data_IF_353033948910
#
_entry.id   IF_353033948910
#
_cell.length_a   1.000
_cell.length_b   1.000
_cell.length_c   1.000
_cell.angle_alpha   90.00
_cell.angle_beta   90.00
_cell.angle_gamma   90.00
#
_symmetry.space_group_name_H-M   'P 1'
#
loop_
_entity.id
_entity.type
_entity.pdbx_description
1 polymer ?
#
# COMPACT_ATOMS: atom_id res chain seq x y z
N UNK A 1 15.73 -17.23 46.86
CA UNK A 1 15.34 -16.99 45.19
C UNK A 1 14.17 -17.17 45.05
N UNK A 2 13.67 -15.96 44.69
CA UNK A 2 11.79 -16.44 44.27
C UNK A 2 11.86 -17.16 42.48
N UNK A 3 11.11 -17.91 42.24
CA UNK A 3 11.16 -18.53 41.21
C UNK A 3 10.18 -17.40 40.37
N UNK A 4 10.93 -16.97 39.48
CA UNK A 4 9.94 -16.03 38.69
C UNK A 4 9.26 -16.41 37.25
N UNK A 5 7.83 -16.92 37.98
CA UNK A 5 6.89 -17.69 36.53
C UNK A 5 6.34 -16.14 35.79
N UNK A 6 7.38 -16.73 35.00
CA UNK A 6 7.05 -15.91 33.37
C UNK A 6 5.31 -16.80 32.89
N UNK A 7 4.41 -15.50 33.45
CA UNK A 7 3.26 -15.93 32.41
C UNK A 7 3.16 -16.48 30.98
N UNK A 8 3.42 -17.79 30.63
CA UNK A 8 3.29 -18.09 29.45
C UNK A 8 1.58 -17.33 28.99
N UNK A 9 1.96 -15.91 28.14
CA UNK A 9 0.55 -15.69 27.32
C UNK A 9 0.81 -16.38 26.21
N UNK A 10 -0.22 -17.78 26.37
CA UNK A 10 -0.62 -18.44 25.15
C UNK A 10 -1.30 -17.57 24.78
N UNK A 11 -1.42 -16.48 23.72
CA UNK A 11 -1.96 -15.95 22.55
C UNK A 11 -2.62 -17.56 21.98
N UNK A 12 -4.01 -17.76 22.40
CA UNK A 12 -4.64 -18.87 21.57
C UNK A 12 -4.58 -18.80 20.29
N UNK A 13 -3.77 -20.05 19.92
CA UNK A 13 -4.03 -20.45 18.62
C UNK A 13 -5.33 -20.27 17.75
N UNK A 14 -5.37 -19.61 16.98
CA UNK A 14 -6.83 -19.01 16.50
C UNK A 14 -7.12 -20.30 16.44
N UNK A 15 -8.29 -20.51 16.46
CA UNK A 15 -9.28 -22.14 16.48
C UNK A 15 -9.53 -22.11 15.05
N UNK A 16 -8.60 -22.50 14.31
CA UNK A 16 -8.61 -23.10 12.97
C UNK A 16 -9.80 -24.06 12.61
N UNK A 17 -11.31 -23.56 11.75
CA UNK A 17 -11.83 -24.19 11.39
C UNK A 17 -11.35 -24.57 10.33
N UNK A 18 -11.49 -26.33 10.37
CA UNK A 18 -10.85 -27.08 9.04
C UNK A 18 -11.67 -27.01 7.94
N UNK A 19 -12.79 -27.55 7.99
CA UNK A 19 -13.71 -27.15 6.89
C UNK A 19 -14.36 -26.00 6.17
N UNK A 20 -14.04 -24.85 6.75
CA UNK A 20 -13.92 -23.61 6.50
C UNK A 20 -12.99 -23.06 5.97
N UNK A 21 -11.88 -23.69 6.15
CA UNK A 21 -10.16 -23.63 5.74
C UNK A 21 -10.31 -24.48 4.56
N UNK A 22 -10.54 -25.22 4.22
CA UNK A 22 -10.83 -26.46 3.38
C UNK A 22 -11.50 -25.68 2.07
N UNK A 23 -12.80 -24.87 2.05
CA UNK A 23 -13.60 -24.16 1.31
C UNK A 23 -12.92 -23.07 1.49
N UNK A 24 -12.22 -22.20 2.17
CA UNK A 24 -11.72 -21.22 1.64
C UNK A 24 -10.13 -21.63 0.66
N UNK A 25 -9.25 -22.67 0.46
CA UNK A 25 -8.84 -22.95 -0.30
C UNK A 25 -8.87 -23.69 -1.57
N UNK A 26 -9.99 -23.99 -1.62
CA UNK A 26 -10.93 -24.11 -3.31
C UNK A 26 -11.09 -23.08 -3.66
N UNK A 27 -11.73 -21.80 -2.71
CA UNK A 27 -11.90 -20.70 -3.74
C UNK A 27 -11.00 -20.07 -4.13
N UNK A 28 -9.67 -19.81 -3.12
CA UNK A 28 -8.41 -19.17 -3.73
C UNK A 28 -7.54 -19.89 -4.88
N UNK A 29 -7.41 -21.32 -5.01
CA UNK A 29 -6.99 -22.11 -5.55
C UNK A 29 -5.43 -22.49 -5.84
N UNK A 30 -4.67 -21.82 -4.33
CA UNK A 30 -3.45 -22.45 -3.91
C UNK A 30 -3.00 -22.14 -2.23
N UNK A 31 -2.91 -22.91 -1.97
CA UNK A 31 -2.75 -23.14 -0.47
C UNK A 31 -1.15 -23.45 -0.22
N UNK A 32 -0.70 -23.62 1.03
CA UNK A 32 0.43 -24.02 1.80
C UNK A 32 -0.41 -25.06 2.73
N UNK A 33 -0.30 -26.08 3.11
CA UNK A 33 -0.14 -27.05 4.60
C UNK A 33 0.14 -26.54 5.35
N UNK A 34 1.13 -25.87 5.81
CA UNK A 34 1.39 -25.00 7.08
C UNK A 34 0.79 -24.55 8.02
N UNK A 35 -0.29 -24.09 6.83
CA UNK A 35 -1.81 -23.07 8.25
C UNK A 35 -2.33 -24.24 8.84
N UNK A 36 -2.66 -25.62 8.24
CA UNK A 36 -3.19 -26.64 9.13
C UNK A 36 -2.25 -27.63 9.62
N UNK A 37 -1.38 -26.96 9.93
CA UNK A 37 0.26 -28.51 10.78
C UNK A 37 -0.79 -28.69 12.48
N UNK A 38 -1.73 -27.69 12.69
CA UNK A 38 -2.15 -27.86 14.49
C UNK A 38 -3.20 -29.02 13.99
N UNK A 39 -3.61 -29.05 12.81
CA UNK A 39 -5.11 -29.68 12.70
C UNK A 39 -5.61 -30.87 12.11
N UNK A 40 -4.57 -30.91 11.21
CA UNK A 40 -4.51 -31.83 9.81
C UNK A 40 -3.46 -32.64 9.49
N UNK A 41 -3.18 -33.67 9.30
CA UNK A 41 -1.87 -33.81 8.43
C UNK A 41 -1.66 -33.60 6.92
N UNK A 42 -0.41 -33.65 5.94
CA UNK A 42 -0.42 -33.09 4.72
C UNK A 42 -1.84 -33.97 3.65
N UNK A 43 -1.44 -35.07 3.83
CA UNK A 43 -1.95 -36.15 3.02
C UNK A 43 -3.76 -36.06 3.70
N UNK A 44 -4.28 -35.89 4.36
CA UNK A 44 -5.11 -35.83 4.93
C UNK A 44 -5.69 -34.60 4.76
N UNK A 45 -5.14 -33.61 4.24
CA UNK A 45 -5.63 -32.24 3.68
C UNK A 45 -5.88 -32.00 2.14
N UNK A 46 -5.26 -33.13 1.40
CA UNK A 46 -5.36 -33.25 -0.07
C UNK A 46 -6.63 -34.10 -0.08
N UNK A 47 -6.68 -35.31 0.69
CA UNK A 47 -7.96 -36.21 0.28
C UNK A 47 -9.19 -35.30 0.79
N UNK A 48 -9.35 -35.01 1.83
CA UNK A 48 -10.13 -33.91 2.00
C UNK A 48 -10.68 -33.00 1.22
N UNK A 49 -9.66 -32.41 0.20
CA UNK A 49 -9.82 -31.26 -0.90
C UNK A 49 -10.60 -32.36 -1.74
N UNK A 50 -9.81 -33.25 -1.94
CA UNK A 50 -10.42 -33.88 -2.98
C UNK A 50 -12.27 -34.37 -3.04
N UNK A 51 -12.12 -34.32 -1.96
CA UNK A 51 -13.84 -35.11 -1.28
C UNK A 51 -15.17 -33.91 -0.89
N UNK A 52 -14.35 -32.60 -0.95
CA UNK A 52 -15.02 -31.58 -0.73
C UNK A 52 -15.85 -31.30 -2.37
N UNK A 53 -15.39 -30.97 -3.22
CA UNK A 53 -16.06 -30.45 -3.81
C UNK A 53 -16.29 -31.60 -5.19
N UNK A 54 -17.02 -32.45 -5.81
CA UNK A 54 -17.11 -33.32 -6.49
C UNK A 54 -16.78 -32.61 -8.17
N UNK A 55 -16.66 -31.24 -8.03
CA UNK A 55 -17.14 -30.38 -9.30
C UNK A 55 -15.79 -29.45 -9.96
N UNK A 56 -14.89 -30.05 -8.82
CA UNK A 56 -13.06 -29.20 -8.86
C UNK A 56 -12.21 -30.12 -9.97
N UNK A 57 -12.19 -29.86 -10.84
CA UNK A 57 -11.60 -29.94 -12.16
C UNK A 57 -10.29 -31.24 -11.79
N UNK A 58 -9.29 -30.21 -10.57
CA UNK A 58 -8.25 -31.41 -10.75
C UNK A 58 -7.51 -30.38 -8.98
N UNK A 59 -7.07 -31.63 -8.35
CA UNK A 59 -6.03 -31.26 -6.94
C UNK A 59 -4.97 -31.52 -7.24
N UNK A 60 -3.75 -30.85 -7.29
CA UNK A 60 -2.36 -31.43 -7.30
C UNK A 60 -1.60 -30.73 -6.33
N UNK A 61 -1.02 -31.90 -5.73
CA UNK A 61 0.45 -31.54 -4.83
C UNK A 61 1.59 -31.80 -5.77
N UNK A 62 1.94 -30.54 -5.08
CA UNK A 62 3.18 -29.93 -5.74
C UNK A 62 4.41 -30.34 -5.01
N UNK A 63 4.51 -30.66 -3.61
CA UNK A 63 5.65 -30.60 -2.97
C UNK A 63 5.88 -29.14 -1.65
N UNK A 64 7.02 -29.78 -1.26
CA UNK A 64 6.98 -29.01 0.43
C UNK A 64 6.07 -28.25 1.04
N UNK A 65 4.57 -29.38 1.09
CA UNK A 65 3.79 -28.23 1.42
C UNK A 65 2.58 -27.60 0.74
N UNK A 66 3.41 -27.31 -0.39
CA UNK A 66 2.29 -26.79 -1.59
C UNK A 66 0.97 -27.86 -1.99
N UNK A 67 0.20 -26.96 -2.53
CA UNK A 67 -1.09 -27.64 -3.26
C UNK A 67 -1.79 -26.33 -4.24
N UNK A 68 -2.34 -26.67 -5.26
CA UNK A 68 -2.61 -26.19 -6.01
C UNK A 68 -4.44 -26.63 -6.74
N UNK A 69 -5.53 -26.08 -6.58
CA UNK A 69 -6.55 -26.35 -7.50
C UNK A 69 -6.61 -25.71 -8.71
N UNK A 70 -6.37 -26.54 -9.82
CA UNK A 70 -6.62 -25.99 -11.48
C UNK A 70 -8.34 -25.67 -11.54
N UNK A 71 -8.86 -24.97 -11.17
CA UNK A 71 -10.02 -24.20 -11.74
C UNK A 71 -10.04 -23.53 -12.33
N UNK A 72 -10.76 -22.95 -13.43
CA UNK A 72 -11.09 -21.32 -13.21
C UNK A 72 -11.98 -20.45 -13.35
N UNK A 73 -12.40 -20.96 -11.91
CA UNK A 73 -13.52 -19.98 -11.41
C UNK A 73 -12.76 -19.76 -9.64
N UNK A 74 -11.27 -20.45 -9.71
CA UNK A 74 -10.04 -19.97 -8.44
C UNK A 74 -9.73 -18.78 -8.35
N UNK A 75 -9.58 -17.93 -7.62
CA UNK A 75 -8.61 -16.72 -7.31
C UNK A 75 -7.17 -16.58 -8.33
N UNK A 76 -6.73 -17.61 -8.21
CA UNK A 76 -5.43 -18.15 -8.68
C UNK A 76 -5.60 -17.53 -10.22
N UNK A 77 -6.44 -18.57 -10.45
CA UNK A 77 -6.42 -19.39 -11.87
C UNK A 77 -7.38 -17.62 -12.92
N UNK A 78 -8.38 -17.42 -11.77
CA UNK A 78 -8.34 -16.09 -12.51
C UNK A 78 -7.85 -14.98 -13.05
N UNK A 79 -6.98 -15.01 -11.80
CA UNK A 79 -5.50 -13.76 -11.53
C UNK A 79 -4.44 -14.28 -13.19
N UNK A 80 -4.05 -15.21 -12.80
CA UNK A 80 -2.96 -15.53 -14.14
C UNK A 80 -4.21 -14.98 -15.51
N UNK A 81 -5.40 -15.44 -15.77
CA UNK A 81 -5.92 -15.24 -16.94
C UNK A 81 -5.98 -13.63 -17.14
N UNK A 82 -6.12 -12.68 -16.35
CA UNK A 82 -6.27 -11.66 -16.33
C UNK A 82 -5.11 -10.77 -16.92
N UNK A 83 -4.36 -11.09 -16.14
CA UNK A 83 -2.64 -11.07 -16.42
C UNK A 83 -2.49 -11.16 -18.04
N UNK A 84 -2.46 -12.61 -18.26
CA UNK A 84 -2.54 -12.72 -19.66
C UNK A 84 -3.32 -11.65 -20.78
N UNK A 85 -4.21 -11.06 -19.85
CA UNK A 85 -5.03 -10.40 -20.86
C UNK A 85 -4.27 -8.35 -21.28
N UNK A 86 -3.27 -8.59 -20.88
CA UNK A 86 -2.75 -6.94 -20.52
C UNK A 86 -0.84 -7.28 -20.88
N UNK A 87 -0.06 -8.64 -20.74
CA UNK A 87 1.34 -8.75 -20.88
C UNK A 87 1.43 -8.66 -22.12
N UNK A 88 1.05 -9.39 -23.35
CA UNK A 88 1.13 -9.14 -24.74
C UNK A 88 2.26 -10.39 -24.28
N UNK A 89 3.57 -10.37 -25.35
CA UNK A 89 4.63 -11.19 -25.53
C UNK A 89 5.65 -11.03 -24.68
N UNK A 90 5.22 -10.25 -23.31
CA UNK A 90 6.49 -10.57 -22.22
C UNK A 90 6.23 -11.45 -21.17
N UNK A 91 8.07 -11.66 -21.12
CA UNK A 91 7.53 -12.68 -19.74
C UNK A 91 7.87 -12.19 -18.45
N UNK A 92 7.03 -12.45 -17.90
CA UNK A 92 6.17 -12.15 -16.55
C UNK A 92 6.85 -12.76 -15.11
N UNK A 93 8.00 -11.94 -14.51
CA UNK A 93 8.73 -12.99 -13.42
C UNK A 93 7.94 -13.66 -12.46
N UNK A 94 8.58 -14.66 -12.17
CA UNK A 94 7.26 -15.74 -11.05
C UNK A 94 6.94 -14.98 -9.67
N UNK A 95 7.54 -13.88 -9.19
CA UNK A 95 7.64 -13.37 -7.82
C UNK A 95 6.39 -12.41 -7.78
N UNK A 96 6.03 -11.85 -9.21
CA UNK A 96 5.32 -10.85 -9.58
C UNK A 96 4.04 -11.37 -9.48
N UNK A 97 4.26 -12.73 -10.53
CA UNK A 97 2.37 -13.61 -10.60
C UNK A 97 2.57 -14.11 -8.89
N UNK A 98 3.27 -14.52 -8.61
CA UNK A 98 2.75 -14.64 -6.91
C UNK A 98 2.03 -13.37 -6.33
N UNK A 99 3.36 -12.58 -6.27
CA UNK A 99 2.61 -10.97 -5.60
C UNK A 99 1.33 -11.05 -5.87
N UNK A 100 0.74 -11.12 -7.40
CA UNK A 100 -0.61 -10.87 -8.40
C UNK A 100 -1.48 -11.71 -7.38
N UNK A 101 -1.16 -12.89 -7.11
CA UNK A 101 -2.15 -13.82 -6.49
C UNK A 101 -2.42 -13.88 -5.40
N UNK A 102 -1.56 -13.27 -4.42
CA UNK A 102 -1.58 -12.94 -3.11
C UNK A 102 -2.94 -11.73 -2.68
N UNK A 103 -2.12 -10.94 -3.00
CA UNK A 103 -3.20 -9.76 -3.37
C UNK A 103 -4.40 -9.91 -3.87
N UNK A 104 -4.67 -10.82 -4.59
CA UNK A 104 -5.98 -10.71 -5.28
C UNK A 104 -7.02 -11.73 -3.85
N UNK A 105 -6.33 -12.62 -3.93
CA UNK A 105 -6.48 -13.65 -2.48
C UNK A 105 -6.83 -12.70 -1.47
N UNK A 106 -6.18 -11.35 -0.78
CA UNK A 106 -6.86 -10.54 -0.07
C UNK A 106 -8.82 -9.68 -0.59
N UNK A 107 -8.54 -9.67 -2.39
CA UNK A 107 -9.58 -9.55 -2.42
C UNK A 107 -10.91 -10.55 -2.58
N UNK A 108 -10.54 -11.45 -1.90
CA UNK A 108 -11.25 -12.65 -2.05
C UNK A 108 -12.43 -12.61 -3.40
N UNK A 109 -13.04 -13.90 -3.88
CA UNK A 109 -13.05 -14.49 -4.83
C UNK A 109 -14.69 -13.68 -5.40
N UNK A 110 -14.43 -13.69 -6.97
CA UNK A 110 -15.50 -12.36 -7.28
C UNK A 110 -16.79 -12.56 -7.33
N UNK A 111 -17.52 -13.39 -6.46
CA UNK A 111 -18.80 -14.00 -6.14
C UNK A 111 -19.43 -13.33 -4.98
N UNK A 112 -17.99 -13.45 -4.22
CA UNK A 112 -18.56 -13.57 -1.93
C UNK A 112 -19.14 -11.89 -1.94
N UNK A 113 -19.81 -12.07 -1.27
CA UNK A 113 -20.50 -9.96 -0.45
C UNK A 113 -19.86 -9.65 -0.41
N UNK A 114 -19.71 -8.39 -0.53
CA UNK A 114 -19.00 -7.46 -0.21
C UNK A 114 -18.42 -7.45 1.38
N UNK A 115 -19.53 -7.83 2.34
CA UNK A 115 -19.35 -7.95 4.02
C UNK A 115 -17.90 -9.28 4.21
N UNK A 116 -18.46 -10.05 3.36
CA UNK A 116 -17.85 -11.38 3.31
C UNK A 116 -16.33 -11.81 2.89
N UNK A 117 -16.17 -10.91 1.81
CA UNK A 117 -15.41 -10.27 1.03
C UNK A 117 -14.02 -10.01 1.88
N UNK A 118 -14.31 -8.53 2.43
CA UNK A 118 -13.72 -8.03 3.72
C UNK A 118 -12.87 -9.03 4.61
N UNK A 119 -14.10 -10.09 5.19
CA UNK A 119 -13.62 -10.90 6.27
C UNK A 119 -12.95 -11.40 6.05
N UNK A 120 -13.06 -12.19 4.80
CA UNK A 120 -12.03 -13.24 3.98
C UNK A 120 -10.73 -12.98 3.22
N UNK A 121 -10.84 -11.45 2.92
CA UNK A 121 -9.57 -10.73 2.53
C UNK A 121 -8.64 -10.28 3.83
N UNK A 122 -9.35 -10.36 5.12
CA UNK A 122 -8.68 -10.42 6.16
C UNK A 122 -8.42 -11.26 7.08
N UNK A 123 -8.85 -12.66 6.72
CA UNK A 123 -8.29 -13.62 7.18
C UNK A 123 -6.91 -13.99 6.67
N UNK A 124 -7.01 -14.17 4.93
CA UNK A 124 -6.19 -14.68 4.34
C UNK A 124 -5.09 -13.77 3.62
N UNK A 125 -5.22 -12.46 3.12
CA UNK A 125 -4.01 -11.41 2.96
C UNK A 125 -2.77 -11.55 3.98
N UNK A 126 -3.32 -11.85 5.56
CA UNK A 126 -1.87 -11.94 6.09
C UNK A 126 -1.58 -13.32 6.71
N UNK A 127 -2.41 -14.56 5.98
CA UNK A 127 -2.00 -15.78 6.33
C UNK A 127 -1.51 -16.71 4.92
N UNK A 128 -1.15 -15.81 3.99
CA UNK A 128 -0.50 -15.84 3.05
C UNK A 128 0.79 -15.23 3.32
N UNK A 129 1.55 -15.16 4.38
CA UNK A 129 2.98 -14.50 4.11
C UNK A 129 3.77 -15.33 3.28
N UNK A 130 3.63 -16.23 3.13
CA UNK A 130 4.33 -17.84 2.10
C UNK A 130 4.26 -17.14 0.77
N UNK A 131 4.79 -16.33 0.01
CA UNK A 131 4.48 -16.49 -1.34
C UNK A 131 4.46 -18.55 -2.25
N UNK A 132 3.54 -18.18 -3.24
CA UNK A 132 3.89 -19.47 -3.97
C UNK A 132 5.10 -19.35 -4.55
N UNK A 133 5.56 -20.84 -4.49
CA UNK A 133 6.86 -21.39 -5.20
C UNK A 133 6.69 -21.24 -6.76
N UNK A 134 7.84 -20.99 -7.77
CA UNK A 134 7.53 -20.67 -8.88
C UNK A 134 7.21 -22.58 -9.08
N UNK A 135 7.33 -23.33 -8.54
CA UNK A 135 6.81 -24.61 -9.19
C UNK A 135 4.86 -24.39 -8.97
N UNK A 136 4.32 -23.99 -8.08
CA UNK A 136 2.84 -23.08 -7.85
C UNK A 136 2.58 -22.66 -9.28
N UNK A 137 3.53 -21.65 -9.58
CA UNK A 137 3.18 -20.92 -10.92
C UNK A 137 3.56 -21.42 -11.90
N UNK A 138 4.16 -22.50 -12.25
CA UNK A 138 4.44 -22.98 -13.49
C UNK A 138 3.01 -24.00 -13.62
N UNK A 139 2.56 -24.84 -12.62
CA UNK A 139 1.42 -25.59 -12.58
C UNK A 139 0.54 -24.65 -13.07
N UNK A 140 0.33 -23.77 -12.51
CA UNK A 140 -1.05 -22.81 -12.91
C UNK A 140 -0.86 -22.21 -14.49
N UNK A 141 0.18 -22.02 -15.19
CA UNK A 141 0.47 -21.33 -16.07
C UNK A 141 0.54 -22.23 -17.38
N UNK A 142 1.31 -23.79 -16.68
CA UNK A 142 0.54 -25.01 -18.14
C UNK A 142 -1.00 -24.99 -17.80
N UNK A 143 -1.99 -25.24 -16.96
CA UNK A 143 -3.15 -25.07 -16.98
C UNK A 143 -3.81 -24.58 -18.15
N UNK A 144 -3.43 -23.10 -17.55
CA UNK A 144 -4.02 -22.20 -18.47
C UNK A 144 -3.75 -21.96 -20.05
N UNK A 145 -2.38 -23.26 -19.77
CA UNK A 145 -1.87 -22.72 -21.58
C UNK A 145 -0.68 -21.81 -21.79
N UNK A 146 0.08 -21.07 -20.84
CA UNK A 146 0.86 -20.26 -20.90
C UNK A 146 2.11 -20.95 -20.52
N UNK A 147 2.96 -20.69 -21.68
CA UNK A 147 4.47 -21.01 -21.54
C UNK A 147 5.17 -20.65 -20.17
N UNK A 148 6.24 -21.32 -19.73
CA UNK A 148 6.94 -20.94 -18.96
C UNK A 148 8.46 -21.27 -19.02
N UNK A 149 9.24 -20.43 -18.29
CA UNK A 149 11.24 -20.22 -18.46
C UNK A 149 11.92 -20.08 -17.28
N UNK A 150 13.06 -20.13 -16.89
CA UNK A 150 13.51 -19.83 -16.15
C UNK A 150 13.33 -18.43 -15.75
N UNK A 151 13.09 -17.38 -16.57
CA UNK A 151 12.71 -16.15 -15.85
C UNK A 151 11.72 -15.69 -16.23
N UNK A 152 10.28 -16.65 -15.96
CA UNK A 152 9.49 -16.67 -15.57
C UNK A 152 8.07 -16.96 -16.38
N UNK A 153 6.92 -16.31 -16.36
CA UNK A 153 5.68 -16.95 -17.38
C UNK A 153 5.62 -16.03 -18.94
N UNK A 154 5.60 -16.70 -19.86
CA UNK A 154 4.74 -16.11 -21.09
C UNK A 154 3.64 -16.40 -21.20
N UNK A 155 2.57 -15.15 -20.90
CA UNK A 155 1.48 -15.42 -21.75
C UNK A 155 0.49 -15.09 -22.78
N UNK A 156 1.63 -14.90 -24.05
CA UNK A 156 1.47 -14.98 -25.51
C UNK A 156 0.74 -16.54 -26.05
N UNK A 157 1.16 -17.34 -25.45
CA UNK A 157 0.74 -18.67 -25.77
C UNK A 157 -1.33 -18.74 -25.60
N UNK A 158 -1.49 -17.99 -24.41
CA UNK A 158 -2.52 -18.33 -23.42
C UNK A 158 -4.08 -18.12 -24.49
N UNK A 159 -4.53 -19.23 -24.47
CA UNK A 159 -5.83 -19.46 -26.02
C UNK A 159 -7.15 -18.38 -25.52
N UNK A 160 -7.51 -18.22 -23.53
CA UNK A 160 -8.13 -17.54 -23.17
C UNK A 160 -7.38 -17.05 -22.34
N UNK A 161 -7.72 -15.48 -22.29
CA UNK A 161 -8.15 -14.41 -21.05
C UNK A 161 -9.10 -13.79 -20.67
N UNK A 162 -8.97 -13.35 -19.44
CA UNK A 162 -10.09 -12.52 -18.88
C UNK A 162 -9.85 -10.65 -19.14
N UNK A 163 -10.70 -10.23 -19.98
CA UNK A 163 -10.32 -9.05 -20.62
C UNK A 163 -10.20 -7.70 -19.46
N UNK A 164 -9.16 -6.84 -19.36
CA UNK A 164 -10.10 -6.11 -18.60
C UNK A 164 -11.57 -5.17 -18.53
N UNK A 165 -11.74 -4.67 -17.43
CA UNK A 165 -13.04 -3.78 -17.65
C UNK A 165 -12.71 -2.38 -18.13
N UNK A 166 -13.11 -1.72 -18.63
CA UNK A 166 -13.10 -0.11 -19.28
C UNK A 166 -12.32 0.73 -18.56
N UNK A 167 -12.43 0.54 -16.67
CA UNK A 167 -12.20 1.01 -15.77
C UNK A 167 -10.41 0.83 -15.57
N UNK A 168 -10.22 -0.48 -15.89
CA UNK A 168 -8.73 -1.18 -15.59
C UNK A 168 -8.02 -0.46 -16.69
N UNK A 169 -8.80 -0.77 -18.16
CA UNK A 169 -8.15 -0.07 -19.50
C UNK A 169 -7.79 1.20 -19.09
N UNK A 170 -8.64 2.17 -18.37
CA UNK A 170 -8.35 3.43 -18.64
C UNK A 170 -6.72 3.32 -17.52
N UNK A 171 -6.97 2.65 -16.47
CA UNK A 171 -5.52 3.05 -15.27
C UNK A 171 -4.53 2.41 -16.02
N UNK A 172 -4.20 0.60 -17.02
CA UNK A 172 -3.23 0.62 -17.59
C UNK A 172 -2.85 1.57 -18.81
N UNK A 173 -3.68 2.54 -19.54
CA UNK A 173 -3.35 3.65 -20.55
C UNK A 173 -2.57 4.44 -19.57
N UNK A 174 -3.38 4.68 -18.76
CA UNK A 174 -2.23 5.92 -17.83
C UNK A 174 -1.17 5.69 -17.36
N UNK A 175 -0.90 4.39 -16.96
CA UNK A 175 0.41 3.68 -15.97
C UNK A 175 0.99 3.65 -17.56
N UNK A 176 1.02 3.18 -18.92
CA UNK A 176 1.77 2.80 -20.16
C UNK A 176 1.91 4.58 -20.44
N UNK A 177 1.44 5.26 -20.36
CA UNK A 177 1.82 6.71 -21.30
C UNK A 177 2.67 7.14 -20.37
N UNK A 178 3.69 6.42 -19.34
CA UNK A 178 4.06 7.39 -18.92
C UNK A 178 5.74 6.81 -18.40
N UNK A 179 6.40 6.15 -19.32
CA UNK A 179 7.82 5.50 -19.55
C UNK A 179 8.70 6.29 -19.83
N UNK A 180 9.20 7.57 -19.13
CA UNK A 180 10.37 8.38 -18.83
C UNK A 180 10.41 8.32 -17.40
N UNK A 181 9.62 8.12 -16.74
CA UNK A 181 9.87 8.04 -15.17
C UNK A 181 8.68 7.49 -14.26
N UNK A 182 8.80 6.23 -13.58
CA UNK A 182 7.94 6.15 -12.75
C UNK A 182 6.73 6.54 -12.25
N UNK A 183 5.25 6.39 -12.10
CA UNK A 183 4.63 7.88 -12.10
C UNK A 183 4.59 8.03 -10.82
N UNK A 184 4.28 9.14 -9.92
CA UNK A 184 3.69 9.45 -8.70
C UNK A 184 2.64 8.86 -8.05
N UNK A 185 1.99 8.08 -7.69
CA UNK A 185 0.83 7.87 -7.31
C UNK A 185 -0.12 8.99 -7.26
N UNK A 186 -0.03 10.44 -6.88
CA UNK A 186 -0.60 11.65 -7.30
C UNK A 186 -1.30 11.92 -8.71
N UNK A 187 -0.86 10.88 -9.50
CA UNK A 187 -1.32 11.17 -11.07
C UNK A 187 -2.61 10.43 -11.40
N UNK A 188 -2.57 9.32 -10.54
CA UNK A 188 -3.69 8.10 -10.70
C UNK A 188 -5.05 9.14 -10.59
N UNK A 189 -5.31 10.04 -9.81
CA UNK A 189 -5.89 11.12 -9.21
C UNK A 189 -6.23 12.18 -10.38
N UNK A 190 -5.38 12.48 -11.22
CA UNK A 190 -5.48 13.55 -12.42
C UNK A 190 -5.50 12.98 -13.73
N UNK A 191 -6.87 13.00 -14.14
CA UNK A 191 -7.28 13.94 -15.13
C UNK A 191 -9.18 13.49 -15.24
N UNK A 192 -9.66 14.73 -14.68
CA UNK A 192 -10.49 15.06 -15.35
C UNK A 192 -11.55 16.24 -14.64
N UNK A 193 -11.84 17.70 -14.66
CA UNK A 193 -12.25 18.50 -14.04
C UNK A 193 -13.60 18.46 -14.39
N UNK A 194 -14.54 18.26 -13.31
CA UNK A 194 -16.01 17.84 -13.16
C UNK A 194 -16.27 16.63 -11.92
N UNK A 195 -17.06 16.65 -11.03
CA UNK A 195 -17.34 15.77 -10.75
C UNK A 195 -16.95 14.24 -10.00
N UNK A 196 -17.18 13.70 -8.97
CA UNK A 196 -16.13 12.15 -8.48
C UNK A 196 -17.09 11.39 -9.25
N UNK A 197 -17.10 11.00 -10.38
CA UNK A 197 -17.67 9.88 -11.29
C UNK A 197 -17.26 8.31 -10.93
N UNK A 198 -17.92 7.26 -10.93
CA UNK A 198 -17.95 6.40 -10.91
C UNK A 198 -16.84 5.66 -11.23
N UNK A 199 -16.24 6.34 -12.91
CA UNK A 199 -15.15 5.86 -13.73
C UNK A 199 -14.07 6.76 -13.01
N UNK A 200 -13.85 7.05 -12.28
CA UNK A 200 -12.60 7.74 -12.00
C UNK A 200 -11.99 6.50 -11.13
N UNK A 201 -10.69 5.98 -11.79
CA UNK A 201 -9.80 5.10 -10.69
C UNK A 201 -9.26 5.70 -9.72
N UNK A 202 -10.39 5.37 -8.58
CA UNK A 202 -10.11 5.24 -7.07
C UNK A 202 -8.85 4.76 -6.82
N UNK A 203 -7.94 4.81 -5.49
CA UNK A 203 -6.72 4.52 -5.37
C UNK A 203 -7.13 3.45 -4.68
N UNK A 204 -8.39 3.29 -3.85
CA UNK A 204 -8.90 2.22 -3.44
C UNK A 204 -9.42 0.78 -4.08
N UNK A 205 -9.26 1.04 -5.67
CA UNK A 205 -9.82 0.35 -6.56
C UNK A 205 -8.38 -0.34 -7.31
N UNK A 206 -7.08 0.30 -7.49
CA UNK A 206 -5.97 -0.37 -7.25
C UNK A 206 -5.08 -1.50 -6.71
N UNK A 207 -5.62 -1.37 -5.64
CA UNK A 207 -5.55 -2.42 -4.45
C UNK A 207 -6.22 -4.09 -4.57
N UNK A 208 -7.06 -4.29 -5.61
CA UNK A 208 -7.68 -4.91 -6.46
C UNK A 208 -7.54 -5.29 -7.87
N UNK A 209 -6.16 -4.75 -8.51
CA UNK A 209 -6.28 -4.74 -9.69
C UNK A 209 -5.27 -6.02 -9.81
N UNK A 210 -5.09 -6.93 -10.36
CA UNK A 210 -3.85 -7.81 -10.47
C UNK A 210 -2.69 -7.20 -11.13
N UNK A 211 -2.65 -6.77 -12.34
CA UNK A 211 -1.69 -6.14 -13.21
C UNK A 211 -0.87 -5.11 -12.53
N UNK A 212 -1.59 -4.12 -11.54
CA UNK A 212 -0.34 -3.48 -10.87
C UNK A 212 0.26 -4.07 -9.32
N UNK A 213 1.06 -3.85 -8.94
CA UNK A 213 2.08 -4.29 -7.74
C UNK A 213 2.60 -2.68 -6.86
N UNK A 214 2.21 -3.22 -6.02
CA UNK A 214 2.52 -2.42 -4.51
C UNK A 214 3.98 -2.98 -3.96
N UNK A 215 4.88 -2.26 -4.10
CA UNK A 215 6.38 -2.62 -3.07
C UNK A 215 6.12 -1.93 -2.03
N UNK A 216 6.44 -3.01 -1.10
CA UNK A 216 6.38 -2.32 0.72
C UNK A 216 6.85 -1.35 1.36
N UNK A 217 7.00 -0.05 0.20
CA UNK A 217 7.53 1.08 0.65
C UNK A 217 7.37 2.49 -0.74
N UNK A 218 7.18 1.58 -1.96
CA UNK A 218 7.09 2.27 -3.01
C UNK A 218 5.51 2.65 -4.06
N UNK A 219 5.79 3.27 -5.05
CA UNK A 219 5.10 3.79 -5.65
C UNK A 219 4.03 2.33 -6.54
N UNK A 220 2.69 2.16 -7.20
CA UNK A 220 2.45 1.06 -7.53
C UNK A 220 3.59 1.15 -9.18
N UNK A 221 3.22 -0.37 -9.24
CA UNK A 221 4.18 -0.36 -10.65
C UNK A 221 3.19 -1.73 -11.28
N UNK A 222 3.64 -1.48 -12.69
CA UNK A 222 2.72 -3.03 -13.70
C UNK A 222 3.68 -3.61 -13.39
N UNK A 223 2.78 -4.91 -13.49
CA UNK A 223 3.83 -6.38 -13.19
C UNK A 223 4.68 -6.58 -14.37
N UNK A 224 5.60 -7.41 -14.47
CA UNK A 224 6.53 -7.91 -15.16
C UNK A 224 7.60 -6.15 -15.43
N UNK A 225 7.44 -5.23 -14.63
CA UNK A 225 8.18 -3.61 -14.97
C UNK A 225 8.74 -3.53 -13.70
N UNK A 226 10.24 -4.11 -13.38
CA UNK A 226 11.09 -3.63 -12.19
C UNK A 226 11.16 -2.30 -11.90
N UNK A 227 11.33 -1.44 -10.56
CA UNK A 227 11.70 -0.40 -10.58
C UNK A 227 12.64 0.29 -10.63
N UNK A 228 12.82 1.00 -11.24
CA UNK A 228 14.53 1.34 -11.40
C UNK A 228 14.92 1.55 -10.09
N UNK A 229 16.42 0.71 -9.80
CA UNK A 229 17.00 0.65 -8.75
C UNK A 229 17.17 1.82 -8.15
N UNK A 230 17.91 2.92 -9.35
CA UNK A 230 18.28 3.96 -8.79
C UNK A 230 16.98 5.18 -8.47
N UNK A 231 15.88 4.76 -8.49
CA UNK A 231 14.59 5.58 -8.66
C UNK A 231 13.97 4.30 -6.48
N UNK A 232 14.28 3.89 -6.55
CA UNK A 232 13.70 2.99 -5.28
C UNK A 232 14.65 2.77 -4.85
N UNK A 233 15.37 3.78 -4.31
CA UNK A 233 16.29 4.33 -3.21
C UNK A 233 15.28 4.57 -1.61
N UNK A 234 15.36 3.09 -1.45
CA UNK A 234 15.46 2.75 0.56
C UNK A 234 16.33 3.98 1.45
N UNK A 235 16.37 5.31 1.63
CA UNK A 235 16.67 6.41 2.37
C UNK A 235 15.19 7.13 2.69
N UNK A 236 15.13 6.98 3.83
CA UNK A 236 14.40 8.36 4.48
C UNK A 236 14.18 9.52 3.94
N UNK A 237 13.51 9.48 3.15
CA UNK A 237 12.68 11.19 2.36
C UNK A 237 11.59 11.38 3.97
N UNK A 238 12.04 11.50 4.83
CA UNK A 238 12.21 12.71 5.74
C UNK A 238 11.91 13.81 5.31
N UNK A 239 10.66 14.18 4.65
CA UNK A 239 11.28 15.68 4.33
C UNK A 239 11.38 16.51 5.54
N UNK A 240 11.25 16.15 6.46
CA UNK A 240 11.17 16.90 7.60
C UNK A 240 13.20 17.29 7.71
N UNK A 241 13.53 18.57 7.96
CA UNK A 241 14.30 19.00 7.76
C UNK A 241 15.11 19.49 9.40
N UNK A 242 13.93 19.93 9.75
CA UNK A 242 14.69 21.01 11.37
C UNK A 242 13.58 21.47 12.07
N UNK A 243 13.47 21.81 13.26
CA UNK A 243 12.74 22.32 14.20
C UNK A 243 12.93 23.31 14.95
N UNK A 244 12.46 24.98 14.89
CA UNK A 244 12.45 25.47 15.71
C UNK A 244 11.61 25.77 17.02
N UNK A 245 12.27 25.98 18.21
CA UNK A 245 11.21 26.74 19.21
C UNK A 245 11.21 27.65 19.84
N UNK A 246 10.59 28.15 20.88
CA UNK A 246 10.82 29.41 21.02
C UNK A 246 11.46 29.18 22.57
N UNK A 247 12.16 29.32 23.22
CA UNK A 247 12.37 28.80 25.01
C UNK A 247 11.33 28.46 25.72
N UNK A 248 10.30 29.23 25.89
CA UNK A 248 8.91 29.13 26.70
C UNK A 248 8.45 28.00 25.79
N UNK A 249 8.45 27.71 24.80
CA UNK A 249 7.72 26.68 23.78
C UNK A 249 6.68 27.01 23.27
N UNK A 250 6.01 28.09 23.63
CA UNK A 250 5.01 29.07 22.80
C UNK A 250 5.31 28.92 20.69
N UNK A 251 6.40 28.91 20.33
CA UNK A 251 6.14 29.20 19.17
C UNK A 251 7.00 28.34 18.76
N UNK A 252 6.62 27.35 17.70
CA UNK A 252 6.91 26.19 16.90
C UNK A 252 7.80 26.06 15.58
N UNK A 253 8.39 26.00 14.71
CA UNK A 253 8.53 25.79 13.69
C UNK A 253 9.23 24.93 13.29
N UNK A 254 8.49 24.10 12.48
CA UNK A 254 8.94 22.78 11.41
C UNK A 254 9.10 22.73 10.21
N UNK A 255 10.25 22.71 9.47
CA UNK A 255 10.98 23.04 8.23
C UNK A 255 10.87 21.45 7.62
N UNK A 256 10.19 21.80 6.51
CA UNK A 256 10.44 20.63 5.18
C UNK A 256 10.63 20.55 4.31
N UNK A 257 11.15 19.61 3.47
CA UNK A 257 11.57 20.19 1.66
C UNK A 257 9.75 19.65 1.37
N UNK A 258 9.45 20.46 0.71
CA UNK A 258 8.08 20.40 -0.39
C UNK A 258 8.09 18.72 -1.31
N UNK A 259 7.36 17.73 -0.91
CA UNK A 259 7.65 16.79 -1.95
C UNK A 259 5.73 17.00 -2.40
N UNK A 260 5.59 16.08 -3.46
CA UNK A 260 4.45 16.33 -4.08
C UNK A 260 3.37 14.68 -2.79
N UNK A 261 3.89 13.91 -2.58
CA UNK A 261 3.68 13.10 -2.02
C UNK A 261 2.96 13.69 -0.93
N UNK A 262 3.68 14.75 0.22
CA UNK A 262 3.64 15.30 1.39
C UNK A 262 2.51 15.95 1.02
N UNK A 263 2.09 17.02 -0.08
CA UNK A 263 1.48 17.66 -0.49
C UNK A 263 0.01 16.93 -0.21
N UNK A 264 -0.17 16.68 -1.59
CA UNK A 264 -1.16 15.25 -2.25
C UNK A 264 -1.75 14.13 -0.53
N UNK A 265 -0.57 13.42 -0.28
CA UNK A 265 -1.23 12.78 0.87
C UNK A 265 -1.81 13.62 1.92
N UNK A 266 -1.95 14.95 2.26
CA UNK A 266 -1.82 15.57 3.18
C UNK A 266 -1.64 15.59 4.37
N UNK A 267 -0.26 14.96 4.45
CA UNK A 267 0.25 13.98 5.68
C UNK A 267 1.79 14.67 5.59
N UNK A 268 2.63 15.00 6.68
CA UNK A 268 3.85 14.95 6.92
C UNK A 268 4.64 14.47 7.73
N UNK A 269 5.69 13.67 7.93
CA UNK A 269 5.88 12.49 8.59
C UNK A 269 7.01 13.87 9.75
N UNK A 270 6.67 12.85 11.14
CA UNK A 270 7.53 14.24 12.21
C UNK A 270 8.35 13.07 12.98
N UNK A 271 9.88 13.53 13.32
CA UNK A 271 10.57 12.60 14.25
C UNK A 271 10.05 12.27 15.38
N UNK A 272 10.16 11.16 16.21
CA UNK A 272 9.91 11.26 17.62
C UNK A 272 10.38 12.33 18.47
N UNK A 273 11.39 12.97 18.53
CA UNK A 273 11.77 14.03 19.19
C UNK A 273 10.46 15.39 19.40
N UNK A 274 9.99 15.53 17.65
CA UNK A 274 9.26 16.78 17.88
C UNK A 274 7.89 16.48 18.49
N UNK A 275 7.47 15.36 17.99
CA UNK A 275 5.96 14.95 18.68
C UNK A 275 5.51 15.83 19.76
N UNK A 276 5.59 15.62 20.89
CA UNK A 276 5.34 16.37 22.31
C UNK A 276 5.53 17.81 22.17
N UNK A 277 6.31 18.57 21.24
CA UNK A 277 6.06 19.82 21.06
C UNK A 277 4.89 20.04 20.57
N UNK A 278 4.27 19.59 19.42
CA UNK A 278 3.20 19.79 18.63
C UNK A 278 2.56 19.59 18.73
N UNK A 279 1.65 19.05 19.66
CA UNK A 279 0.50 18.37 20.26
C UNK A 279 -0.36 19.32 19.89
N UNK A 280 -1.57 19.24 19.69
CA UNK A 280 -2.63 19.84 19.26
C UNK A 280 -3.33 20.06 17.85
N UNK A 281 -4.07 20.81 17.77
CA UNK A 281 -4.78 21.68 17.18
C UNK A 281 -4.65 22.98 16.68
N UNK A 282 -4.31 23.46 15.57
CA UNK A 282 -4.33 24.72 15.45
C UNK A 282 -4.67 25.18 14.39
N UNK A 283 -5.88 26.25 14.37
CA UNK A 283 -6.61 27.02 13.23
C UNK A 283 -5.77 27.46 12.54
N UNK A 284 -5.72 27.27 11.37
CA UNK A 284 -5.18 27.87 10.08
C UNK A 284 -5.83 29.64 10.03
N UNK A 285 -4.30 30.36 9.77
CA UNK A 285 -4.56 32.29 9.66
C UNK A 285 -4.91 32.26 8.63
N UNK A 286 -4.65 31.74 7.11
CA UNK A 286 -4.82 32.26 5.98
C UNK A 286 -5.52 31.45 5.03
N UNK A 287 -6.08 30.48 5.59
CA UNK A 287 -7.12 29.70 5.22
C UNK A 287 -7.94 28.98 5.73
N UNK A 288 -9.26 28.37 5.46
CA UNK A 288 -10.03 27.91 6.31
C UNK A 288 -9.79 26.57 6.49
N UNK A 289 -9.19 26.10 7.75
CA UNK A 289 -9.10 24.75 8.43
C UNK A 289 -8.11 25.06 9.48
N UNK A 290 -7.51 23.65 9.66
CA UNK A 290 -6.72 23.37 11.12
C UNK A 290 -5.18 22.25 10.73
N UNK A 291 -4.33 22.34 11.24
CA UNK A 291 -3.32 21.86 11.09
C UNK A 291 -3.40 21.26 12.57
N UNK A 292 -3.33 19.84 12.73
CA UNK A 292 -3.93 18.64 13.68
C UNK A 292 -2.70 17.78 13.70
N UNK A 293 -2.30 17.78 15.10
CA UNK A 293 -1.63 16.22 15.44
C UNK A 293 -1.98 15.70 16.65
N UNK A 294 -1.88 14.37 16.70
CA UNK A 294 -2.05 13.78 18.01
C UNK A 294 -1.22 12.40 18.21
N UNK A 295 -0.93 12.63 19.80
CA UNK A 295 0.52 11.95 19.29
C UNK A 295 -0.28 10.85 20.36
N UNK A 296 -1.12 10.33 20.79
CA UNK A 296 -2.28 9.05 20.67
C UNK A 296 -2.73 8.60 19.83
N UNK A 297 -2.62 8.98 18.93
CA UNK A 297 -3.67 8.84 17.54
C UNK A 297 -2.58 7.54 16.80
N UNK A 298 -4.17 6.74 16.34
CA UNK A 298 -3.50 5.81 15.59
C UNK A 298 -2.16 5.91 14.08
N UNK A 299 -1.96 7.36 14.02
CA UNK A 299 -1.01 7.97 12.87
C UNK A 299 -0.29 9.11 13.45
N UNK A 300 -0.01 8.92 14.99
CA UNK A 300 1.16 9.59 15.65
C UNK A 300 2.50 9.52 15.18
N UNK A 301 3.11 9.16 13.91
CA UNK A 301 3.61 9.89 12.81
C UNK A 301 3.59 10.85 12.45
N UNK A 302 2.85 11.26 11.93
CA UNK A 302 2.41 12.06 10.74
C UNK A 302 1.69 13.40 11.33
N UNK A 303 1.79 14.40 11.07
CA UNK A 303 0.67 15.41 11.14
C UNK A 303 0.06 15.96 9.75
N UNK A 304 -1.27 16.22 9.93
CA UNK A 304 -2.19 16.57 8.99
C UNK A 304 -3.02 18.20 8.80
N UNK A 305 -3.10 18.28 7.37
CA UNK A 305 -3.72 19.17 7.39
C UNK A 305 -3.04 20.57 6.79
N UNK A 306 -1.67 20.17 6.31
CA UNK A 306 -0.53 20.86 5.53
C UNK A 306 -1.03 21.30 3.98
N UNK A 307 -1.06 20.05 3.81
CA UNK A 307 -1.06 19.49 1.96
C UNK A 307 -2.41 20.15 1.60
N UNK A 308 -3.34 20.36 2.47
CA UNK A 308 -4.55 21.09 2.00
C UNK A 308 -4.44 22.69 1.87
N UNK A 309 -3.38 22.91 2.85
CA UNK A 309 -3.12 24.56 2.77
C UNK A 309 -2.24 24.86 1.71
N UNK A 310 -1.16 23.87 1.40
CA UNK A 310 -0.24 24.60 0.37
C UNK A 310 -0.94 24.31 -0.79
N UNK A 311 -1.97 23.59 -0.99
CA UNK A 311 -2.63 23.67 -2.05
C UNK A 311 -3.57 24.28 -2.93
N UNK A 312 -4.28 25.34 -1.10
CA UNK A 312 -5.14 26.25 -1.61
C UNK A 312 -4.07 27.78 -1.77
N UNK A 313 -3.40 28.03 -0.61
CA UNK A 313 -2.64 29.19 -0.84
C UNK A 313 -1.84 29.39 -1.74
N UNK A 314 -1.03 28.19 -2.00
CA UNK A 314 0.44 28.29 -3.20
C UNK A 314 0.08 27.12 -4.30
N UNK A 315 -0.76 27.36 -5.43
CA UNK A 315 -1.38 26.52 -5.80
C UNK A 315 -0.18 25.78 -6.96
N UNK A 316 0.54 26.56 -7.01
CA UNK A 316 2.06 26.30 -8.13
C UNK A 316 3.33 26.18 -7.42
N UNK A 317 2.82 25.26 -6.75
CA UNK A 317 4.36 25.21 -5.67
C UNK A 317 4.84 23.99 -6.36
N UNK A 318 6.58 24.03 -6.38
CA UNK A 318 7.45 23.30 -6.94
C UNK A 318 7.89 22.32 -5.94
N UNK A 319 8.30 20.92 -6.16
CA UNK A 319 9.32 20.23 -5.62
C UNK A 319 10.25 19.85 -4.73
N UNK A 320 11.09 20.18 -3.89
CA UNK A 320 12.01 20.98 -2.96
C UNK A 320 11.91 21.80 -2.71
N UNK A 321 11.12 22.57 -2.41
CA UNK A 321 10.35 24.03 -1.97
C UNK A 321 10.72 23.85 -0.68
N UNK A 322 11.53 25.05 0.43
CA UNK A 322 10.74 24.62 1.96
C UNK A 322 10.04 25.34 2.10
N UNK A 323 9.13 24.64 3.29
CA UNK A 323 7.70 24.72 3.52
C UNK A 323 8.32 24.68 4.99
N UNK A 324 7.96 25.61 5.64
CA UNK A 324 8.38 25.89 7.28
C UNK A 324 6.34 26.08 7.38
N UNK A 325 6.51 25.24 8.53
CA UNK A 325 4.98 25.51 9.57
C UNK A 325 5.06 25.99 10.86
N UNK A 326 4.48 27.18 10.94
CA UNK A 326 4.66 27.81 12.00
C UNK A 326 3.26 27.90 13.18
N UNK A 327 3.63 27.47 14.22
CA UNK A 327 2.43 26.69 14.84
C UNK A 327 2.70 27.76 16.30
N UNK A 328 1.72 28.48 16.57
CA UNK A 328 1.94 29.17 17.79
C UNK A 328 0.32 28.45 18.90
N UNK A 329 0.92 28.29 19.92
CA UNK A 329 0.86 26.86 21.02
C UNK A 329 -0.58 28.19 21.97
N UNK A 330 -0.15 29.38 21.88
CA UNK A 330 -0.69 30.49 22.81
C UNK A 330 -2.10 30.73 22.15
N UNK A 331 -1.74 31.34 20.88
CA UNK A 331 -3.01 31.72 19.84
C UNK A 331 -4.12 30.47 19.08
N UNK A 332 -3.31 29.22 19.85
CA UNK A 332 -4.17 27.79 19.04
C UNK A 332 -3.54 28.30 17.58
N UNK A 333 -2.84 28.84 17.13
CA UNK A 333 -3.14 29.35 15.62
C UNK A 333 -1.84 28.92 14.45
N UNK A 334 -1.68 28.44 13.41
CA UNK A 334 -0.51 28.05 12.37
C UNK A 334 -0.54 28.79 10.83
N UNK A 335 0.27 28.80 10.62
CA UNK A 335 0.52 29.36 9.78
C UNK A 335 2.03 28.58 8.80
N UNK A 336 1.69 28.72 7.17
CA UNK A 336 2.29 27.25 6.27
C UNK A 336 2.93 28.78 5.69
N UNK A 337 4.50 28.51 5.25
CA UNK A 337 5.32 29.51 4.51
C UNK A 337 5.89 28.48 3.50
N UNK A 338 6.32 29.07 1.84
CA UNK A 338 6.63 28.23 1.40
C UNK A 338 7.77 29.33 0.80
N UNK A 339 9.10 28.62 1.05
CA UNK A 339 10.14 29.65 0.28
C UNK A 339 10.56 28.78 -1.06
N UNK A 340 10.93 29.88 -2.11
CA UNK A 340 11.80 29.40 -3.51
C UNK A 340 13.19 29.31 -2.72
N UNK A 341 14.04 28.61 -3.58
CA UNK A 341 15.36 28.43 -3.46
C UNK A 341 16.43 29.64 -3.06
N UNK A 342 15.64 30.15 -2.89
CA UNK A 342 16.69 31.72 -3.09
C UNK A 342 16.64 32.54 -1.68
N UNK A 343 15.38 32.19 -1.26
CA UNK A 343 14.86 32.52 -0.05
C UNK A 343 15.85 33.19 1.20
N UNK A 344 16.72 33.28 1.57
CA UNK A 344 17.27 33.40 2.57
C UNK A 344 17.11 34.86 3.45
N UNK A 345 16.02 35.79 3.11
CA UNK A 345 15.38 36.56 3.58
C UNK A 345 14.09 35.84 4.82
N UNK A 346 13.58 35.34 3.88
CA UNK A 346 12.35 34.73 4.79
C UNK A 346 12.66 33.63 5.77
N UNK A 347 13.30 32.91 5.59
CA UNK A 347 14.19 31.94 6.74
C UNK A 347 14.52 33.04 8.39
N UNK A 348 15.09 34.04 7.96
CA UNK A 348 16.02 34.85 9.26
C UNK A 348 14.50 35.61 9.35
N UNK A 349 13.38 35.61 8.64
CA UNK A 349 12.26 37.06 9.41
C UNK A 349 11.04 35.63 10.43
N UNK A 350 11.86 34.08 9.75
CA UNK A 350 11.20 32.88 10.23
C UNK A 350 12.02 32.72 11.98
N UNK A 351 12.74 32.88 12.29
CA UNK A 351 14.25 32.88 13.19
C UNK A 351 13.31 33.81 13.92
N UNK A 352 13.71 35.37 13.48
CA UNK A 352 13.27 36.30 14.22
C UNK A 352 12.13 36.53 14.61
N UNK A 353 10.77 35.90 14.05
CA UNK A 353 9.46 35.21 14.78
C UNK A 353 9.40 34.31 16.09
N UNK A 354 10.17 33.34 16.10
CA UNK A 354 10.80 32.49 17.26
C UNK A 354 11.05 33.51 18.15
N UNK A 355 12.29 34.47 18.24
CA UNK A 355 13.09 35.38 18.93
C UNK A 355 12.49 36.23 19.17
N UNK A 356 11.36 36.47 18.93
CA UNK A 356 9.86 38.03 19.79
C UNK A 356 9.27 36.98 20.43
N UNK A 357 8.89 35.91 20.34
CA UNK A 357 8.45 35.08 21.43
C UNK A 357 9.17 35.40 22.88
N UNK A 358 10.66 35.17 23.15
CA UNK A 358 11.73 35.07 24.08
C UNK A 358 11.53 36.15 24.45
N UNK A 359 11.98 37.14 23.41
CA UNK A 359 11.83 39.21 24.23
C UNK A 359 11.05 39.27 24.84
N UNK A 360 9.45 39.18 24.21
CA UNK A 360 7.95 39.01 25.31
C UNK A 360 8.10 38.44 26.78
N UNK A 361 8.98 37.31 26.68
CA UNK A 361 9.08 36.60 28.01
C UNK A 361 9.84 36.81 29.22
N UNK A 362 11.08 37.68 28.70
CA UNK A 362 12.28 37.99 29.73
C UNK A 362 11.60 39.70 29.95
#
# INVERSE_FOLDING_TARGET
MEDVVIPIVADAAPVIDLAATLTDFISIGVFHTSVLRQVANEEEVFDDLRNLRQDIDQVVQIGNGWGVILDNQTVAVRTMLRIAAVTDNRVIPFTDVAQAIVKMAEWGPDVTDAGIRKEFGKRWGNTLEIYPSENVIRKLAEFIGATSSNKGVDFSTTKYVIEPTDLEYAVLETLELQYDRCAPTSRLCRMLPGTPSRTKADYSILKGIPFVLKPSRDVNRLIGYEPNPFLTSSEDKSSYVSMYKSVNGERIVLQYVVSEQNVEGNSFNIPSSAREAIHGVYANKRAKGSIRYNIDGKDARKVTGIGKYIRTIYPDYVEGQSCFILLDRRDRSADVILCSQDGGKTELEIHAWVAEADAKAA
#
